data_IF_548072939754
#
_entry.id   IF_548072939754
#
_cell.length_a   1.000
_cell.length_b   1.000
_cell.length_c   1.000
_cell.angle_alpha   90.00
_cell.angle_beta   90.00
_cell.angle_gamma   90.00
#
_symmetry.space_group_name_H-M   'P 1'
#
loop_
_entity.id
_entity.type
_entity.pdbx_description
1 polymer ?
#
# COMPACT_ATOMS: atom_id res chain seq x y z
N UNK A 1 -30.66 1.70 -45.75
CA UNK A 1 -30.77 1.65 -43.98
C UNK A 1 -29.95 0.84 -43.68
N UNK A 2 -28.98 1.08 -43.32
CA UNK A 2 -28.24 0.07 -43.04
C UNK A 2 -26.73 0.65 -41.88
N UNK A 3 -26.70 1.58 -41.31
CA UNK A 3 -26.02 2.49 -40.32
C UNK A 3 -26.71 2.23 -38.87
N UNK A 4 -27.65 1.87 -38.55
CA UNK A 4 -28.41 1.87 -37.07
C UNK A 4 -27.78 1.26 -36.41
N UNK A 5 -27.62 -0.39 -37.04
CA UNK A 5 -26.51 -1.78 -36.08
C UNK A 5 -25.17 -1.05 -35.62
N UNK A 6 -24.59 -0.88 -36.45
CA UNK A 6 -23.07 -0.36 -36.59
C UNK A 6 -22.75 0.84 -35.22
N UNK A 7 -23.89 1.86 -35.50
CA UNK A 7 -23.45 2.72 -34.84
C UNK A 7 -23.89 2.54 -32.95
N UNK A 8 -24.85 1.67 -33.10
CA UNK A 8 -25.47 1.35 -31.77
C UNK A 8 -23.88 -0.52 -30.86
N UNK A 9 -23.56 -0.46 -31.95
CA UNK A 9 -22.52 -1.65 -31.60
C UNK A 9 -21.20 -0.87 -31.08
N UNK A 10 -21.16 0.08 -31.81
CA UNK A 10 -19.53 0.88 -31.91
C UNK A 10 -19.96 1.94 -30.45
N UNK A 11 -21.27 2.64 -30.15
CA UNK A 11 -21.50 3.02 -28.53
C UNK A 11 -21.52 1.59 -27.51
N UNK A 12 -22.00 0.80 -28.12
CA UNK A 12 -21.56 -0.37 -26.95
C UNK A 12 -20.14 -0.41 -26.14
N UNK A 13 -19.16 -0.39 -27.61
CA UNK A 13 -18.17 -1.61 -27.36
C UNK A 13 -17.36 0.25 -26.89
N UNK A 14 -17.33 1.21 -26.99
CA UNK A 14 -16.78 2.26 -26.58
C UNK A 14 -17.35 2.85 -24.82
N UNK A 15 -18.59 1.83 -24.71
CA UNK A 15 -19.20 1.98 -23.05
C UNK A 15 -18.05 1.17 -22.85
N UNK A 16 -18.49 -0.42 -22.91
CA UNK A 16 -17.32 -1.15 -22.37
C UNK A 16 -16.15 -1.13 -21.85
N UNK A 17 -15.48 -0.13 -23.27
CA UNK A 17 -14.09 0.16 -23.20
C UNK A 17 -13.76 1.46 -21.78
N UNK A 18 -14.77 1.98 -21.81
CA UNK A 18 -14.73 3.20 -21.28
C UNK A 18 -15.40 2.31 -19.31
N UNK A 19 -15.93 1.72 -18.96
CA UNK A 19 -16.07 1.14 -18.20
C UNK A 19 -15.20 0.46 -17.62
N UNK A 20 -14.78 -0.26 -18.54
CA UNK A 20 -12.81 -1.34 -18.01
C UNK A 20 -12.13 -0.39 -17.58
N UNK A 21 -11.58 0.42 -18.64
CA UNK A 21 -10.73 1.67 -17.85
C UNK A 21 -11.00 2.12 -16.93
N UNK A 22 -12.60 2.80 -16.78
CA UNK A 22 -12.62 3.50 -15.50
C UNK A 22 -12.66 1.96 -14.22
N UNK A 23 -12.76 1.11 -14.50
CA UNK A 23 -12.72 -0.05 -13.46
C UNK A 23 -11.17 -0.26 -13.17
N UNK A 24 -10.61 0.04 -13.67
CA UNK A 24 -8.84 -0.75 -13.61
C UNK A 24 -7.69 0.64 -12.95
N UNK A 25 -8.41 1.90 -13.59
CA UNK A 25 -7.85 3.19 -13.80
C UNK A 25 -8.40 4.26 -12.62
N UNK A 26 -9.62 3.93 -12.52
CA UNK A 26 -10.37 5.15 -11.39
C UNK A 26 -10.89 4.67 -10.13
N UNK A 27 -11.68 3.23 -10.19
CA UNK A 27 -12.32 2.63 -9.25
C UNK A 27 -10.85 1.68 -8.50
N UNK A 28 -10.56 1.43 -7.40
CA UNK A 28 -9.51 0.95 -6.78
C UNK A 28 -10.46 -0.29 -6.30
N UNK A 29 -10.28 -1.27 -6.76
CA UNK A 29 -10.62 -2.71 -5.77
C UNK A 29 -11.03 -2.88 -4.22
N UNK A 30 -10.13 -2.20 -3.68
CA UNK A 30 -9.84 -2.53 -2.78
C UNK A 30 -9.29 -1.13 -1.86
N UNK A 31 -9.79 -0.37 -0.86
CA UNK A 31 -9.34 0.84 -0.24
C UNK A 31 -9.66 0.58 1.32
N UNK A 32 -9.01 1.21 1.60
CA UNK A 32 -9.17 1.53 3.11
C UNK A 32 -8.14 2.73 3.96
N UNK A 33 -8.60 3.20 4.78
CA UNK A 33 -7.96 4.54 4.85
C UNK A 33 -7.97 4.50 6.88
N UNK A 34 -7.18 4.95 7.46
CA UNK A 34 -6.67 5.05 9.04
C UNK A 34 -6.51 6.47 9.08
N UNK A 35 -7.17 7.02 10.42
CA UNK A 35 -6.61 8.46 11.06
C UNK A 35 -5.95 7.86 11.96
N UNK A 36 -4.69 8.23 12.48
CA UNK A 36 -3.30 7.68 13.21
C UNK A 36 -3.17 8.83 14.14
N UNK A 37 -3.42 8.69 15.46
CA UNK A 37 -3.72 10.39 16.74
C UNK A 37 -2.27 10.20 16.45
N UNK A 38 -0.78 9.66 16.35
CA UNK A 38 0.28 9.72 17.12
C UNK A 38 0.74 10.04 16.26
N UNK A 39 0.56 9.63 14.75
CA UNK A 39 1.56 10.73 13.09
C UNK A 39 0.54 11.83 12.92
N UNK A 40 -0.26 12.31 13.79
CA UNK A 40 -1.11 13.13 13.44
C UNK A 40 -2.00 13.32 11.97
N UNK A 41 -1.83 12.31 11.07
CA UNK A 41 -1.69 11.82 9.90
C UNK A 41 -2.86 10.82 9.54
N UNK A 42 -3.90 11.12 8.30
CA UNK A 42 -4.50 9.89 7.54
C UNK A 42 -3.79 9.70 6.63
N UNK A 43 -3.61 8.06 6.63
CA UNK A 43 -3.20 7.07 5.86
C UNK A 43 -4.22 6.31 5.14
N UNK A 44 -4.20 6.47 3.67
CA UNK A 44 -4.89 5.68 2.55
C UNK A 44 -4.42 4.69 1.40
N UNK A 45 -4.86 3.60 1.93
CA UNK A 45 -4.33 2.62 0.77
C UNK A 45 -5.43 2.30 0.01
N UNK A 46 -4.42 2.22 -1.18
CA UNK A 46 -5.63 2.05 -2.82
C UNK A 46 -5.28 0.91 -3.51
N UNK A 47 -5.72 -0.13 -3.86
CA UNK A 47 -5.52 -1.27 -4.61
C UNK A 47 -6.16 -1.11 -5.93
N UNK A 48 -5.45 -1.20 -7.04
CA UNK A 48 -6.44 -0.78 -8.52
C UNK A 48 -6.21 -2.20 -9.08
N UNK A 49 -6.92 -2.27 -10.16
CA UNK A 49 -6.96 -4.13 -10.93
C UNK A 49 -5.68 -3.42 -12.17
N UNK A 50 -4.80 -3.79 -12.09
CA UNK A 50 -3.92 -4.16 -13.12
C UNK A 50 -3.98 -4.97 -14.00
N UNK A 51 -3.96 -4.62 -15.12
CA UNK A 51 -3.96 -5.51 -16.64
C UNK A 51 -3.01 -6.14 -17.64
N UNK A 52 -1.89 -5.12 -17.03
CA UNK A 52 -0.29 -4.97 -18.17
C UNK A 52 0.73 -5.77 -16.80
N UNK A 53 1.14 -6.91 -17.40
CA UNK A 53 2.07 -7.46 -16.56
C UNK A 53 3.92 -6.69 -16.94
N UNK A 54 3.76 -5.52 -17.50
CA UNK A 54 4.64 -3.98 -17.40
C UNK A 54 4.17 -3.24 -16.36
N UNK A 55 2.85 -3.10 -16.12
CA UNK A 55 2.66 -2.38 -14.61
C UNK A 55 3.23 -2.41 -13.59
N UNK A 56 4.17 -2.12 -12.63
CA UNK A 56 5.09 -2.49 -11.87
C UNK A 56 4.09 -2.19 -10.20
N UNK A 57 2.78 -1.85 -10.49
CA UNK A 57 2.17 -1.97 -9.39
C UNK A 57 0.67 -1.30 -9.42
N UNK A 58 -0.49 -2.00 -9.24
CA UNK A 58 -1.67 -0.84 -8.71
C UNK A 58 -1.99 -0.27 -7.83
N UNK A 59 -0.98 -0.09 -6.89
CA UNK A 59 -1.05 0.32 -5.47
C UNK A 59 -0.58 1.85 -4.89
N UNK A 60 -1.33 2.33 -4.84
CA UNK A 60 -1.15 4.08 -4.51
C UNK A 60 -1.54 4.47 -3.03
N UNK A 61 -0.74 5.04 -2.39
CA UNK A 61 -0.36 5.51 -0.84
C UNK A 61 -0.77 6.80 -1.09
N UNK A 62 -1.66 6.77 -0.25
CA UNK A 62 -2.20 8.33 0.34
C UNK A 62 -1.95 8.70 1.43
N UNK A 63 -0.76 9.83 2.24
CA UNK A 63 -0.41 10.07 3.15
C UNK A 63 -1.00 11.82 3.37
N UNK A 64 -2.25 11.62 4.30
CA UNK A 64 -2.56 13.21 4.61
C UNK A 64 -1.96 13.94 5.94
N UNK A 65 -1.30 14.92 6.15
CA UNK A 65 -0.90 15.49 6.84
C UNK A 65 -1.06 16.71 7.29
N UNK A 66 -1.59 17.52 8.37
CA UNK A 66 -1.11 18.86 8.49
C UNK A 66 -0.55 19.92 7.28
N UNK A 67 0.53 19.34 7.29
CA UNK A 67 1.46 19.96 6.05
C UNK A 67 1.13 19.95 4.95
N UNK A 68 0.39 19.27 4.55
CA UNK A 68 -0.10 19.03 3.05
C UNK A 68 -0.44 17.35 2.59
N UNK A 69 -0.86 16.92 1.21
CA UNK A 69 -1.23 15.96 1.48
C UNK A 69 0.57 15.13 0.34
N UNK A 70 0.69 14.10 0.39
CA UNK A 70 1.36 13.21 -0.79
C UNK A 70 0.46 11.70 -1.16
N UNK A 71 0.34 11.88 -2.90
CA UNK A 71 -0.49 10.39 -3.05
C UNK A 71 0.48 10.17 -4.26
N UNK A 72 0.80 9.23 -4.15
CA UNK A 72 2.02 7.97 -4.64
C UNK A 72 1.72 6.56 -4.98
N UNK A 73 2.54 5.95 -6.59
CA UNK A 73 2.26 4.86 -6.67
C UNK A 73 3.72 3.97 -5.57
N UNK A 74 3.52 3.14 -5.06
CA UNK A 74 4.39 2.12 -4.24
C UNK A 74 4.28 0.48 -5.00
N UNK A 75 5.01 -0.20 -4.82
CA UNK A 75 5.39 -1.72 -5.15
C UNK A 75 4.52 -2.76 -4.58
N UNK A 76 4.34 -3.64 -5.46
CA UNK A 76 2.80 -4.59 -5.08
C UNK A 76 2.54 -5.01 -6.42
N UNK A 77 2.91 -5.50 -7.14
CA UNK A 77 2.38 -6.11 -8.26
C UNK A 77 1.03 -7.49 -7.88
N UNK A 78 1.35 -7.95 -7.23
CA UNK A 78 0.90 -9.37 -6.18
C UNK A 78 0.41 -8.94 -5.30
N UNK A 79 -0.56 -7.89 -4.98
CA UNK A 79 -1.66 -7.78 -3.99
C UNK A 79 -2.64 -8.62 -3.19
N UNK A 80 -2.57 -9.75 -4.36
CA UNK A 80 -3.81 -11.05 -3.82
C UNK A 80 -3.12 -11.52 -2.71
N UNK A 81 -1.64 -12.04 -3.24
CA UNK A 81 -0.66 -12.90 -2.48
C UNK A 81 0.09 -11.97 -1.10
N UNK A 82 0.21 -11.27 -1.19
CA UNK A 82 1.11 -10.02 -0.75
C UNK A 82 0.35 -8.49 -0.68
N UNK A 83 -0.88 -8.60 0.63
CA UNK A 83 -1.21 -6.98 0.71
C UNK A 83 -1.25 -6.78 1.77
N UNK A 84 -0.22 -7.12 2.97
CA UNK A 84 0.40 -6.61 3.91
C UNK A 84 1.22 -5.22 3.75
N UNK A 85 0.56 -4.13 4.65
CA UNK A 85 1.63 -2.90 4.37
C UNK A 85 1.51 -2.07 5.89
N UNK A 86 2.68 -2.22 6.36
CA UNK A 86 3.12 -2.11 7.87
C UNK A 86 4.06 -0.32 7.88
N UNK A 87 3.30 0.31 9.33
CA UNK A 87 2.91 1.51 9.30
C UNK A 87 3.90 1.66 10.45
N UNK A 88 4.67 2.54 10.18
CA UNK A 88 5.73 2.98 11.71
C UNK A 88 5.88 4.58 11.71
N UNK A 89 6.56 4.61 13.01
CA UNK A 89 6.84 6.33 13.30
C UNK A 89 8.67 6.14 13.79
N UNK A 90 8.98 7.43 12.87
CA UNK A 90 10.52 7.06 13.23
C UNK A 90 10.61 7.82 14.16
N UNK A 91 12.29 7.62 14.83
CA UNK A 91 12.32 8.77 15.93
C UNK A 91 12.44 10.20 15.72
N UNK A 92 12.69 10.75 14.47
CA UNK A 92 12.09 11.85 13.77
C UNK A 92 11.33 12.41 13.50
N UNK A 93 9.52 11.75 14.31
CA UNK A 93 8.80 11.90 13.65
C UNK A 93 8.47 11.26 12.41
N UNK A 94 9.00 10.89 11.36
CA UNK A 94 8.42 10.55 10.14
C UNK A 94 7.59 9.88 10.05
N UNK A 95 7.08 9.25 8.90
CA UNK A 95 6.31 7.77 8.89
C UNK A 95 6.50 7.00 7.75
N UNK A 96 7.52 5.63 8.39
CA UNK A 96 7.65 4.90 7.68
C UNK A 96 6.47 4.52 6.80
N UNK A 97 6.33 3.25 5.80
CA UNK A 97 5.37 2.26 4.93
C UNK A 97 6.17 1.20 4.73
N UNK A 98 6.46 0.11 5.09
CA UNK A 98 7.05 -1.46 4.63
C UNK A 98 6.22 -1.82 3.26
N UNK A 99 6.29 -1.57 2.66
CA UNK A 99 5.54 -2.38 1.20
C UNK A 99 5.77 -4.21 1.23
N UNK A 100 5.61 -4.92 0.94
CA UNK A 100 4.81 -6.49 0.29
C UNK A 100 6.48 -6.71 -0.53
N UNK A 101 6.63 -6.38 -1.40
CA UNK A 101 7.98 -6.35 -2.20
C UNK A 101 9.43 -5.79 -2.05
N UNK A 102 9.72 -5.73 -0.77
CA UNK A 102 10.99 -5.53 -0.35
C UNK A 102 10.80 -4.07 -0.49
N UNK A 103 10.37 -3.21 -0.72
CA UNK A 103 10.12 -1.12 -1.10
C UNK A 103 9.61 -1.08 0.02
N UNK A 104 10.57 -0.07 0.80
CA UNK A 104 9.99 0.40 1.98
C UNK A 104 9.99 2.11 1.83
N UNK A 105 9.33 2.47 2.29
CA UNK A 105 9.33 3.73 1.79
C UNK A 105 8.92 4.90 3.27
N UNK A 106 9.47 6.07 3.01
CA UNK A 106 9.49 7.05 3.78
C UNK A 106 8.84 8.42 3.90
N UNK A 107 8.01 8.92 4.32
CA UNK A 107 7.34 10.05 3.53
C UNK A 107 7.78 10.83 5.12
N UNK A 108 8.35 12.57 4.62
CA UNK A 108 8.39 13.01 4.93
C UNK A 108 7.50 14.26 5.05
N UNK A 109 6.88 15.01 6.32
CA UNK A 109 5.80 15.72 6.47
C UNK A 109 6.07 16.97 5.69
N UNK A 110 7.69 17.47 6.48
CA UNK A 110 8.24 18.78 6.27
C UNK A 110 8.32 19.48 4.76
N UNK A 111 8.77 18.25 4.12
CA UNK A 111 8.89 17.88 2.59
C UNK A 111 7.98 17.82 1.55
N UNK A 112 6.74 17.02 2.37
CA UNK A 112 5.47 16.48 1.90
C UNK A 112 5.88 15.71 0.78
N UNK A 113 7.20 14.92 0.94
CA UNK A 113 7.74 13.78 -0.02
C UNK A 113 7.93 12.57 0.49
N UNK A 114 7.29 11.37 -0.31
CA UNK A 114 7.41 9.85 0.12
C UNK A 114 8.87 9.21 -0.81
N UNK A 115 10.09 9.10 -0.25
CA UNK A 115 11.20 8.33 -0.60
C UNK A 115 11.12 6.85 -0.12
N UNK A 116 11.89 6.18 -1.68
CA UNK A 116 11.77 4.98 -1.34
C UNK A 116 13.19 4.91 -0.18
N UNK A 117 13.37 4.00 0.65
CA UNK A 117 14.31 3.84 1.05
C UNK A 117 15.52 2.79 0.59
N UNK A 118 16.56 3.43 0.73
CA UNK A 118 17.62 2.10 0.32
C UNK A 118 17.66 1.26 1.32
N UNK A 119 18.35 0.34 0.79
CA UNK A 119 18.47 -1.10 0.97
C UNK A 119 19.37 -1.24 2.15
N UNK A 120 19.35 -0.06 2.90
CA UNK A 120 20.27 -0.41 3.86
C UNK A 120 19.98 0.62 5.47
N UNK A 121 18.99 1.18 5.26
CA UNK A 121 17.93 1.51 6.21
C UNK A 121 17.96 1.13 7.18
N UNK A 122 17.80 1.19 8.62
CA UNK A 122 17.28 0.31 9.83
C UNK A 122 16.44 0.67 10.13
N UNK A 123 15.13 -0.38 10.81
CA UNK A 123 14.19 0.09 11.53
C UNK A 123 14.45 -0.33 13.24
N UNK A 124 15.77 -0.06 13.84
CA UNK A 124 15.71 -0.54 14.95
C UNK A 124 14.98 0.49 16.40
N UNK A 125 14.74 1.51 15.94
CA UNK A 125 14.56 2.08 16.36
C UNK A 125 13.03 2.85 15.78
N UNK A 126 12.41 2.37 15.50
CA UNK A 126 10.80 2.54 14.73
C UNK A 126 9.89 2.02 15.36
N UNK A 127 8.61 2.59 15.85
CA UNK A 127 7.40 2.43 17.01
C UNK A 127 6.78 1.96 15.94
N UNK A 128 6.09 0.49 16.39
CA UNK A 128 5.27 0.22 15.19
C UNK A 128 3.84 0.13 15.66
N UNK A 129 3.55 1.20 14.59
CA UNK A 129 1.85 1.64 14.60
C UNK A 129 0.92 0.82 14.37
N UNK A 130 1.02 -0.37 13.16
CA UNK A 130 -0.46 -0.98 12.56
C UNK A 130 -0.25 -1.19 11.35
N UNK A 131 -0.87 -1.91 10.71
CA UNK A 131 -0.99 -2.35 9.27
C UNK A 131 -2.14 -2.29 8.28
N UNK A 132 -1.75 -1.99 7.09
CA UNK A 132 -2.74 -2.09 6.50
C UNK A 132 -3.07 -3.89 5.87
N UNK A 133 -3.73 -4.61 5.84
CA UNK A 133 -4.12 -6.02 5.33
C UNK A 133 -5.60 -6.65 5.12
N UNK A 134 -5.58 -7.76 4.66
CA UNK A 134 -6.69 -8.05 4.27
C UNK A 134 -6.94 -9.10 5.25
N UNK A 135 -7.85 -8.90 6.52
CA UNK A 135 -8.21 -9.93 7.78
C UNK A 135 -9.98 -10.01 7.66
N UNK A 136 -10.29 -10.54 8.44
CA UNK A 136 -12.24 -10.95 8.59
C UNK A 136 -12.47 -12.46 7.63
N UNK A 137 -13.81 -12.66 7.73
CA UNK A 137 -14.44 -13.47 6.59
C UNK A 137 -15.03 -12.56 5.90
N UNK A 138 -14.74 -11.65 5.42
CA UNK A 138 -15.25 -10.78 3.92
C UNK A 138 -13.92 -10.21 3.27
N UNK A 139 -12.71 -10.89 4.10
CA UNK A 139 -11.59 -10.54 3.04
C UNK A 139 -11.29 -9.31 2.82
N UNK A 140 -11.70 -7.75 3.57
CA UNK A 140 -11.66 -7.09 3.16
C UNK A 140 -10.67 -6.11 3.84
N UNK A 141 -9.88 -5.07 3.11
CA UNK A 141 -8.92 -4.35 2.98
C UNK A 141 -9.00 -3.54 4.40
N UNK A 142 -8.74 -3.64 5.35
CA UNK A 142 -8.52 -2.75 6.74
C UNK A 142 -7.02 -2.32 7.40
N UNK A 143 -7.37 -1.57 8.18
CA UNK A 143 -5.98 -1.00 8.95
C UNK A 143 -6.31 -1.97 9.86
N UNK A 144 -5.17 -1.99 10.95
CA UNK A 144 -5.10 -2.91 12.03
C UNK A 144 -4.29 -2.38 12.51
N UNK A 145 -4.41 -1.71 14.24
CA UNK A 145 -3.71 -0.93 14.87
C UNK A 145 -2.85 -1.80 15.61
N UNK A 146 -1.39 -1.81 16.15
CA UNK A 146 -0.34 -2.34 16.62
C UNK A 146 -1.07 -3.04 18.02
N UNK A 147 -2.15 -2.30 18.75
CA UNK A 147 -2.31 -2.75 19.62
C UNK A 147 -3.41 -4.45 19.21
N UNK A 148 -3.72 -4.32 18.02
CA UNK A 148 -4.86 -5.78 17.41
C UNK A 148 -3.81 -6.44 16.90
N UNK A 149 -2.46 -6.31 16.86
CA UNK A 149 -1.42 -7.13 16.37
C UNK A 149 -0.55 -7.78 16.86
N UNK A 150 -0.19 -9.35 17.05
CA UNK A 150 0.66 -9.93 17.73
C UNK A 150 1.87 -9.86 17.12
N UNK A 151 2.06 -9.46 15.80
CA UNK A 151 2.94 -9.90 14.52
C UNK A 151 3.72 -8.19 13.78
N UNK A 152 4.54 -7.99 14.04
CA UNK A 152 5.31 -6.68 12.50
C UNK A 152 5.59 -7.69 11.21
N UNK A 153 5.91 -6.89 10.49
CA UNK A 153 6.99 -7.25 9.79
C UNK A 153 8.53 -6.21 9.48
N UNK A 154 9.31 -6.44 10.08
CA UNK A 154 10.77 -5.90 9.95
C UNK A 154 11.20 -5.00 8.70
N UNK A 155 11.56 -3.58 8.60
CA UNK A 155 12.95 -3.70 7.54
C UNK A 155 13.76 -4.62 7.09
N UNK A 156 13.71 -4.59 5.64
CA UNK A 156 14.44 -5.47 4.86
C UNK A 156 15.94 -5.65 5.58
N UNK A 157 16.53 -4.82 6.51
CA UNK A 157 17.83 -5.06 7.11
C UNK A 157 17.54 -4.97 8.62
N UNK A 158 16.41 -5.29 9.20
CA UNK A 158 16.57 -5.84 10.91
C UNK A 158 18.03 -6.47 10.96
N UNK A 159 18.50 -6.20 11.48
CA UNK A 159 19.76 -6.94 12.11
C UNK A 159 19.78 -8.12 12.66
N UNK A 160 18.59 -9.06 12.59
CA UNK A 160 18.34 -10.34 12.80
C UNK A 160 18.97 -11.57 12.07
N UNK A 161 19.27 -11.20 10.75
CA UNK A 161 20.68 -11.64 10.17
C UNK A 161 20.21 -12.65 9.26
N UNK A 162 18.17 -13.04 9.28
CA UNK A 162 17.73 -14.02 8.63
C UNK A 162 17.01 -13.72 7.08
N UNK A 163 17.00 -12.30 6.77
CA UNK A 163 16.16 -12.13 5.49
C UNK A 163 16.74 -12.43 4.39
N UNK A 164 17.99 -13.12 4.45
CA UNK A 164 18.52 -13.84 3.25
C UNK A 164 18.04 -15.34 2.79
N UNK A 165 16.94 -16.04 3.67
CA UNK A 165 16.49 -17.46 3.80
C UNK A 165 14.90 -17.41 3.69
N UNK A 166 13.93 -16.11 4.14
CA UNK A 166 12.46 -16.09 3.98
C UNK A 166 12.27 -14.72 3.51
N UNK A 167 11.15 -14.77 2.54
CA UNK A 167 10.38 -13.65 1.93
C UNK A 167 9.92 -12.70 3.28
N UNK A 168 9.74 -11.47 2.81
CA UNK A 168 8.95 -10.48 3.56
C UNK A 168 7.15 -11.16 4.56
N UNK A 169 6.75 -11.44 3.71
CA UNK A 169 5.87 -12.14 3.76
C UNK A 169 5.90 -13.44 4.95
N UNK A 170 6.56 -14.22 4.61
CA UNK A 170 6.89 -15.24 5.79
C UNK A 170 7.68 -14.65 6.88
N UNK A 171 7.97 -14.30 7.28
CA UNK A 171 9.47 -12.81 8.54
C UNK A 171 7.91 -12.19 9.52
N UNK A 172 7.05 -12.68 9.57
CA UNK A 172 6.03 -12.32 11.26
C UNK A 172 6.82 -12.47 12.52
N UNK A 173 7.35 -11.37 13.38
CA UNK A 173 7.87 -11.66 14.41
C UNK A 173 6.88 -11.11 15.61
N UNK A 174 6.74 -12.04 16.65
CA UNK A 174 5.97 -11.83 17.46
C UNK A 174 5.56 -10.87 18.44
N UNK A 175 6.65 -9.60 18.73
CA UNK A 175 7.23 -9.03 19.50
C UNK A 175 8.05 -7.77 18.33
N UNK A 176 6.63 -6.38 18.56
CA UNK A 176 7.44 -5.30 18.11
C UNK A 176 7.81 -4.08 18.86
N UNK A 177 8.93 -3.87 19.22
CA UNK A 177 9.23 -2.97 20.59
C UNK A 177 9.12 -2.24 19.93
#
# INVERSE_FOLDING_TARGET
>A
MLIAPFALAGLLLSGLLAYFYASTKLSPAYVSSASIPALKATIKLEFYRIWDVAEESGRFLTISAPTGSFRGEISGFDWSHNARTSVYQTPDHKIAVLGPMESDYLFDPEMVELKELSSYASSLHWSYVGAFDFGGADHRLSFFPASQQSECIPMRTSDDGNWRKMSRGEYRKENCY
#
